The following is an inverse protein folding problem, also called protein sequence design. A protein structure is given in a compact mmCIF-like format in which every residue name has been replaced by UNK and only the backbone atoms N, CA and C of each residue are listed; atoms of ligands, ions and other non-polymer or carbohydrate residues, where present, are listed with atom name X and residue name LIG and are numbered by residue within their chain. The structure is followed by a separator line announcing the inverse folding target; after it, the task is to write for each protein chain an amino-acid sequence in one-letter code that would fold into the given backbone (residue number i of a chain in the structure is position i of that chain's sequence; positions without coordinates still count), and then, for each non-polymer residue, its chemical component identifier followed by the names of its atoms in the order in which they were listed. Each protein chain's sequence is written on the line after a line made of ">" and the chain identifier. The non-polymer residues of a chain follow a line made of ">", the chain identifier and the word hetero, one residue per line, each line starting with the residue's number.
data_IF_402168510286
#
_entry.id   IF_402168510286
#
_cell.length_a   1.000
_cell.length_b   1.000
_cell.length_c   1.000
_cell.angle_alpha   90.00
_cell.angle_beta   90.00
_cell.angle_gamma   90.00
#
_symmetry.space_group_name_H-M   'P 1'
#
loop_
_entity.id
_entity.type
_entity.pdbx_description
1 polymer ?
#
# COMPACT_ATOMS: atom_id res chain seq x y z
N UNK A 1 22.72 -43.97 -11.03
CA UNK A 1 23.52 -42.64 -11.07
C UNK A 1 22.48 -41.62 -11.35
N UNK A 2 21.83 -41.17 -9.90
CA UNK A 2 20.70 -40.15 -9.76
C UNK A 2 21.43 -38.56 -10.46
N UNK A 3 20.96 -37.92 -11.16
CA UNK A 3 21.10 -36.45 -12.04
C UNK A 3 21.41 -36.19 -10.84
N UNK A 4 22.37 -34.88 -10.71
CA UNK A 4 22.55 -33.68 -10.18
C UNK A 4 21.69 -32.82 -10.85
N UNK A 5 20.96 -32.76 -10.45
CA UNK A 5 20.02 -31.66 -10.69
C UNK A 5 20.52 -29.85 -10.10
N UNK A 6 21.18 -29.36 -11.22
CA UNK A 6 21.43 -27.89 -11.32
C UNK A 6 21.09 -27.02 -10.12
N UNK A 7 20.88 -27.42 -8.96
CA UNK A 7 21.41 -26.84 -7.15
C UNK A 7 21.06 -25.02 -8.07
N UNK A 8 20.81 -24.66 -8.20
CA UNK A 8 20.72 -23.18 -8.53
C UNK A 8 20.51 -22.15 -7.07
N UNK A 9 21.89 -21.47 -7.19
CA UNK A 9 22.40 -20.71 -6.03
C UNK A 9 22.07 -19.36 -6.01
N UNK A 10 21.16 -19.01 -5.25
CA UNK A 10 20.51 -17.51 -5.07
C UNK A 10 21.11 -16.35 -4.13
N UNK A 11 21.70 -15.75 -4.40
CA UNK A 11 22.91 -14.78 -4.00
C UNK A 11 22.19 -13.43 -4.04
N UNK A 12 21.59 -12.85 -3.16
CA UNK A 12 21.22 -11.29 -2.58
C UNK A 12 21.85 -10.63 -1.63
N UNK A 13 22.24 -9.63 -2.15
CA UNK A 13 23.30 -8.68 -0.98
C UNK A 13 22.10 -7.26 -0.38
N UNK A 14 22.44 -7.28 0.88
CA UNK A 14 21.58 -5.92 1.29
C UNK A 14 21.71 -4.58 0.36
N UNK A 15 21.21 -4.13 0.01
CA UNK A 15 21.41 -3.10 -1.06
C UNK A 15 20.63 -1.54 -0.21
N UNK A 16 21.42 -0.35 -0.53
CA UNK A 16 20.76 0.97 -0.02
C UNK A 16 20.34 1.38 -2.22
N UNK A 17 19.24 1.73 -2.09
CA UNK A 17 18.94 1.42 -3.72
C UNK A 17 19.17 2.95 -4.39
N UNK A 18 19.12 3.90 -3.76
CA UNK A 18 20.26 5.22 -4.46
C UNK A 18 21.87 4.46 -4.87
N UNK A 19 22.31 4.25 -3.95
CA UNK A 19 23.73 3.54 -4.02
C UNK A 19 23.71 2.77 -5.28
N UNK A 20 22.60 1.42 -5.15
CA UNK A 20 22.80 0.50 -6.39
C UNK A 20 22.30 0.97 -7.71
N UNK A 21 21.28 2.03 -7.29
CA UNK A 21 21.10 2.65 -9.01
C UNK A 21 22.14 3.51 -9.83
N UNK A 22 22.63 4.36 -8.52
CA UNK A 22 24.58 4.80 -9.63
C UNK A 22 25.20 3.47 -10.14
N UNK A 23 25.45 2.59 -9.50
CA UNK A 23 25.92 1.46 -9.87
C UNK A 23 25.65 1.05 -11.26
N UNK A 24 24.21 1.14 -11.55
CA UNK A 24 23.52 0.44 -12.07
C UNK A 24 23.49 1.17 -13.97
N UNK A 25 23.09 2.85 -13.41
CA UNK A 25 22.70 3.70 -14.30
C UNK A 25 24.09 4.34 -14.94
N UNK A 26 25.26 4.31 -14.09
CA UNK A 26 26.28 5.71 -14.11
C UNK A 26 27.67 4.46 -15.21
N UNK A 27 28.33 4.94 -15.90
CA UNK A 27 29.48 4.68 -16.23
C UNK A 27 30.44 5.02 -15.22
N UNK A 28 31.85 4.21 -15.13
CA UNK A 28 33.00 4.20 -14.42
C UNK A 28 33.07 4.82 -12.62
N UNK A 29 31.79 4.18 -12.22
CA UNK A 29 31.67 4.33 -10.83
C UNK A 29 33.16 3.75 -10.27
N UNK A 30 33.16 3.99 -9.05
CA UNK A 30 34.17 3.44 -8.31
C UNK A 30 33.43 3.37 -6.56
N UNK A 31 33.95 2.47 -6.16
CA UNK A 31 33.41 2.16 -4.55
C UNK A 31 33.32 3.55 -3.61
N UNK A 32 34.65 4.21 -3.21
CA UNK A 32 35.01 5.40 -2.99
C UNK A 32 33.77 6.51 -3.64
N UNK A 33 33.17 6.16 -5.21
CA UNK A 33 32.33 7.35 -5.40
C UNK A 33 30.80 7.69 -4.59
N UNK A 34 30.62 6.25 -4.23
CA UNK A 34 28.95 5.59 -3.69
C UNK A 34 29.61 5.75 -2.33
N UNK A 35 30.99 5.37 -1.67
CA UNK A 35 30.46 5.31 -0.08
C UNK A 35 30.52 3.68 0.65
N UNK A 36 30.73 2.60 -0.80
CA UNK A 36 31.10 1.40 -0.06
C UNK A 36 32.59 0.89 0.24
N UNK A 37 32.81 -0.80 1.14
CA UNK A 37 33.76 -0.98 0.63
C UNK A 37 33.96 -1.68 -0.71
N UNK A 38 34.87 -2.08 -0.89
CA UNK A 38 35.39 -2.69 -2.26
C UNK A 38 34.80 -4.55 -2.34
N UNK A 39 34.16 -4.87 -1.08
CA UNK A 39 33.84 -6.44 -0.53
C UNK A 39 31.92 -5.84 -1.06
N UNK A 40 31.72 -4.93 -0.89
CA UNK A 40 29.77 -4.15 -0.51
C UNK A 40 29.83 -4.19 -2.56
N UNK A 41 30.69 -3.39 -2.73
CA UNK A 41 30.67 -2.92 -4.42
C UNK A 41 30.96 -3.97 -5.14
N UNK A 42 31.81 -4.89 -5.07
CA UNK A 42 31.67 -6.49 -5.68
C UNK A 42 30.44 -7.05 -5.57
N UNK A 43 29.73 -7.26 -4.72
CA UNK A 43 28.67 -7.81 -4.83
C UNK A 43 27.44 -7.13 -5.26
N UNK A 44 27.47 -5.58 -5.23
CA UNK A 44 26.88 -4.86 -6.19
C UNK A 44 26.59 -5.10 -7.51
N UNK A 45 28.23 -5.39 -7.71
CA UNK A 45 28.18 -5.66 -9.56
C UNK A 45 27.73 -6.97 -9.70
N UNK A 46 28.21 -7.75 -9.17
CA UNK A 46 27.45 -9.22 -9.07
C UNK A 46 26.13 -9.16 -8.95
N UNK A 47 25.32 -8.33 -8.48
CA UNK A 47 23.58 -8.44 -8.54
C UNK A 47 23.50 -8.36 -9.85
N UNK A 48 23.88 -6.76 -10.35
CA UNK A 48 23.69 -6.01 -11.45
C UNK A 48 23.52 -6.74 -12.58
N UNK A 49 25.33 -7.66 -12.81
CA UNK A 49 25.23 -8.56 -14.02
C UNK A 49 24.38 -9.65 -13.82
N UNK A 50 23.68 -10.32 -13.00
CA UNK A 50 23.14 -10.98 -12.98
C UNK A 50 21.94 -10.91 -13.27
N UNK A 51 21.04 -9.69 -12.85
CA UNK A 51 19.53 -9.02 -12.87
C UNK A 51 19.35 -8.62 -14.51
N UNK A 52 21.09 -7.30 -14.71
CA UNK A 52 20.60 -6.97 -16.19
C UNK A 52 21.47 -7.39 -17.01
N UNK A 53 22.99 -7.87 -16.92
CA UNK A 53 23.91 -7.85 -17.34
C UNK A 53 24.66 -7.35 -18.07
N UNK A 54 24.16 -6.13 -18.23
CA UNK A 54 24.54 -4.92 -18.85
C UNK A 54 24.26 -3.43 -18.13
N UNK A 55 24.58 -2.06 -18.45
CA UNK A 55 24.38 -1.09 -17.65
C UNK A 55 23.23 -0.33 -17.99
N UNK A 56 21.95 0.21 -17.41
CA UNK A 56 20.35 -0.01 -17.07
C UNK A 56 20.60 1.80 -17.68
N UNK A 57 19.77 1.84 -18.92
CA UNK A 57 19.31 3.19 -19.45
C UNK A 57 18.29 3.54 -18.17
N UNK A 58 17.87 4.08 -17.08
CA UNK A 58 17.24 4.56 -16.82
C UNK A 58 17.46 6.05 -16.49
N UNK A 59 16.78 7.00 -17.00
CA UNK A 59 16.82 8.79 -17.05
C UNK A 59 16.25 9.47 -15.84
N UNK A 60 15.58 8.18 -14.53
CA UNK A 60 15.38 8.67 -13.55
C UNK A 60 15.34 7.79 -12.55
N UNK A 61 15.30 7.61 -11.21
CA UNK A 61 15.29 6.74 -10.45
C UNK A 61 14.14 5.86 -10.21
N UNK A 62 12.70 6.67 -10.51
CA UNK A 62 11.68 5.73 -10.68
C UNK A 62 11.48 4.64 -11.56
N UNK A 63 12.25 5.10 -13.01
CA UNK A 63 12.33 4.36 -14.04
C UNK A 63 13.01 3.15 -13.59
N UNK A 64 14.38 3.56 -12.94
CA UNK A 64 15.00 2.45 -12.32
C UNK A 64 14.31 1.14 -11.47
N UNK A 65 13.55 1.93 -10.71
CA UNK A 65 12.62 0.76 -9.81
C UNK A 65 12.18 0.29 -10.52
N UNK A 66 11.09 0.80 -11.82
CA UNK A 66 10.22 -0.09 -12.65
C UNK A 66 11.44 -1.24 -13.22
N UNK A 67 12.67 -0.77 -13.75
CA UNK A 67 13.00 -1.74 -14.50
C UNK A 67 13.68 -3.14 -13.52
N UNK A 68 14.27 -2.56 -12.11
CA UNK A 68 14.59 -3.69 -11.33
C UNK A 68 13.49 -4.46 -11.36
N UNK A 69 12.42 -4.28 -10.68
CA UNK A 69 11.32 -5.09 -10.68
C UNK A 69 10.92 -5.94 -11.97
N UNK A 70 11.11 -5.83 -12.89
CA UNK A 70 10.86 -6.42 -14.27
C UNK A 70 11.99 -7.51 -13.99
N UNK A 71 13.12 -6.84 -13.87
CA UNK A 71 14.29 -7.65 -13.61
C UNK A 71 14.12 -8.61 -12.49
N UNK A 72 13.49 -8.45 -11.59
CA UNK A 72 13.37 -9.74 -10.57
C UNK A 72 12.18 -10.61 -10.70
N UNK A 73 11.33 -9.73 -10.82
CA UNK A 73 10.29 -11.17 -11.81
C UNK A 73 10.56 -11.64 -12.94
N UNK A 74 11.51 -11.53 -13.52
CA UNK A 74 11.80 -12.13 -15.12
C UNK A 74 13.02 -13.34 -14.36
N UNK A 75 14.38 -13.19 -13.41
CA UNK A 75 15.17 -13.68 -12.87
C UNK A 75 15.02 -14.48 -11.65
N UNK A 76 14.42 -13.58 -10.66
CA UNK A 76 14.70 -14.28 -9.18
C UNK A 76 13.21 -15.02 -8.81
N UNK A 77 12.31 -14.75 -9.03
CA UNK A 77 10.85 -15.25 -8.79
C UNK A 77 9.79 -14.53 -9.37
N UNK A 78 8.77 -15.22 -10.43
CA UNK A 78 7.92 -14.62 -10.95
C UNK A 78 6.85 -14.42 -10.57
N UNK A 79 5.87 -13.78 -11.32
CA UNK A 79 4.64 -13.11 -10.74
C UNK A 79 3.88 -13.65 -10.30
N UNK A 80 3.67 -15.18 -11.20
CA UNK A 80 2.77 -16.03 -10.24
C UNK A 80 2.87 -16.91 -8.73
N UNK A 81 4.50 -16.98 -8.91
CA UNK A 81 5.40 -17.77 -7.65
C UNK A 81 5.08 -16.52 -6.51
N UNK A 82 5.33 -15.46 -6.76
CA UNK A 82 5.17 -14.15 -5.66
C UNK A 82 3.93 -13.97 -5.15
N UNK A 83 2.84 -14.24 -6.12
CA UNK A 83 1.26 -14.43 -5.67
C UNK A 83 1.15 -15.25 -4.89
N UNK A 84 1.85 -16.65 -5.06
CA UNK A 84 1.55 -17.90 -4.44
C UNK A 84 2.19 -17.80 -2.67
N UNK A 85 3.28 -16.77 -2.60
CA UNK A 85 3.86 -16.96 -1.43
C UNK A 85 3.02 -15.58 -0.66
N UNK A 86 2.45 -14.58 -1.42
CA UNK A 86 2.04 -13.39 -0.75
C UNK A 86 0.52 -13.97 -0.22
N UNK A 87 -0.64 -15.12 -0.16
CA UNK A 87 -1.06 -16.04 -0.18
C UNK A 87 -0.87 -16.25 1.54
N UNK A 88 0.55 -15.73 1.89
CA UNK A 88 0.70 -16.35 3.40
C UNK A 88 1.49 -15.57 3.91
N UNK A 89 1.45 -15.44 5.35
CA UNK A 89 2.55 -14.36 5.71
C UNK A 89 4.13 -14.34 5.71
N UNK A 90 4.42 -13.76 4.50
CA UNK A 90 5.36 -13.51 3.97
C UNK A 90 6.60 -13.16 4.87
N UNK A 91 7.30 -14.19 5.43
CA UNK A 91 8.38 -13.86 5.99
C UNK A 91 9.76 -14.64 5.35
N UNK A 92 10.82 -14.53 6.05
CA UNK A 92 11.82 -14.95 5.74
C UNK A 92 11.88 -16.59 5.34
N UNK A 93 11.57 -16.97 6.38
CA UNK A 93 11.02 -18.39 6.41
C UNK A 93 10.36 -18.93 5.52
N UNK A 94 9.22 -18.72 5.68
CA UNK A 94 8.35 -19.14 3.91
C UNK A 94 9.10 -18.62 2.74
N UNK A 95 9.89 -17.07 2.46
CA UNK A 95 10.47 -17.44 1.37
C UNK A 95 11.52 -18.40 0.71
N UNK A 96 12.43 -18.69 2.17
CA UNK A 96 13.29 -20.16 2.28
C UNK A 96 12.84 -21.19 1.87
N UNK A 97 11.33 -21.45 2.43
CA UNK A 97 10.57 -22.85 2.08
C UNK A 97 11.20 -23.09 1.00
N UNK A 98 10.11 -21.74 0.37
CA UNK A 98 9.84 -21.92 -1.18
C UNK A 98 10.82 -22.22 -2.10
N UNK A 99 11.73 -21.42 -1.86
CA UNK A 99 13.43 -21.91 -3.10
C UNK A 99 13.67 -23.26 -2.71
N UNK A 100 13.60 -23.64 -1.48
CA UNK A 100 14.20 -25.02 -1.09
C UNK A 100 13.38 -26.39 -1.86
N UNK A 101 12.15 -25.85 -1.77
CA UNK A 101 11.09 -26.61 -2.51
C UNK A 101 11.38 -27.10 -3.83
N UNK A 102 11.76 -26.04 -4.45
CA UNK A 102 11.81 -25.59 -5.75
C UNK A 102 13.40 -26.23 -6.34
N UNK A 103 13.94 -26.12 -5.33
CA UNK A 103 15.22 -27.45 -6.28
C UNK A 103 16.43 -26.01 -5.82
N UNK A 104 16.29 -25.06 -5.35
CA UNK A 104 17.32 -23.60 -5.36
C UNK A 104 17.52 -23.38 -3.63
N UNK A 105 18.85 -23.29 -3.76
CA UNK A 105 19.49 -22.94 -2.56
C UNK A 105 19.46 -21.34 -2.52
N UNK A 106 19.31 -20.90 -1.33
CA UNK A 106 19.30 -19.60 -0.80
C UNK A 106 19.51 -19.65 0.92
N UNK A 107 20.79 -18.75 1.21
CA UNK A 107 20.83 -18.66 2.32
C UNK A 107 19.94 -17.46 3.23
N UNK A 108 19.96 -17.50 4.78
CA UNK A 108 19.21 -17.09 5.42
C UNK A 108 19.62 -15.40 5.28
N UNK A 109 20.62 -14.85 5.13
CA UNK A 109 20.77 -13.68 4.69
C UNK A 109 20.33 -13.27 3.57
N UNK A 110 20.45 -14.45 2.22
CA UNK A 110 19.91 -13.19 0.72
C UNK A 110 18.51 -13.59 0.70
N UNK A 111 17.73 -14.26 2.12
CA UNK A 111 16.12 -14.40 2.01
C UNK A 111 15.75 -13.11 2.82
N UNK A 112 16.24 -12.78 4.11
CA UNK A 112 16.15 -11.50 4.32
C UNK A 112 16.61 -10.17 3.44
N UNK A 113 17.65 -10.21 3.13
CA UNK A 113 17.79 -9.32 1.54
C UNK A 113 16.97 -9.01 0.58
N UNK A 114 16.50 -10.63 0.44
CA UNK A 114 15.31 -10.40 -1.16
C UNK A 114 14.05 -10.11 -0.75
N UNK A 115 13.90 -10.44 0.69
CA UNK A 115 12.39 -10.13 1.49
C UNK A 115 12.82 -8.11 1.41
N UNK A 116 13.45 -7.48 2.06
CA UNK A 116 14.28 -6.15 2.29
C UNK A 116 13.80 -5.39 1.09
N UNK A 117 14.67 -6.01 -0.38
CA UNK A 117 14.63 -5.42 -1.15
C UNK A 117 13.09 -5.25 -1.94
N UNK A 118 11.98 -6.88 -2.19
CA UNK A 118 11.29 -6.41 -2.43
C UNK A 118 9.98 -5.25 -1.88
N UNK A 119 10.27 -5.13 -0.62
CA UNK A 119 9.57 -4.35 0.18
C UNK A 119 9.98 -2.86 -0.39
N UNK A 120 11.35 -2.30 -0.51
CA UNK A 120 11.94 -1.24 -0.52
C UNK A 120 11.52 -0.71 -1.98
N UNK A 121 11.71 -1.42 -2.73
CA UNK A 121 10.79 -1.43 -4.43
C UNK A 121 9.37 -1.74 -4.19
N UNK A 122 8.49 -1.62 -2.97
CA UNK A 122 7.25 -2.01 -3.49
C UNK A 122 6.37 -3.37 -4.58
N UNK A 123 7.55 -4.01 -4.48
CA UNK A 123 6.73 -5.23 -5.44
C UNK A 123 6.23 -6.49 -4.84
N UNK A 124 6.41 -6.31 -3.65
CA UNK A 124 5.24 -6.59 -3.05
C UNK A 124 3.80 -6.33 -2.69
N UNK A 125 3.84 -4.97 -2.63
CA UNK A 125 2.90 -4.34 -2.67
C UNK A 125 2.45 -3.73 -4.21
N UNK A 126 3.00 -4.03 -5.29
CA UNK A 126 2.45 -3.78 -7.06
C UNK A 126 1.98 -5.34 -7.03
N UNK A 127 2.36 -6.75 -6.25
CA UNK A 127 1.74 -7.93 -6.59
C UNK A 127 0.73 -8.21 -5.51
N UNK A 128 0.55 -7.76 -4.56
CA UNK A 128 -0.82 -7.68 -3.60
C UNK A 128 -2.00 -6.42 -4.71
N UNK A 129 -0.82 -5.33 -4.76
CA UNK A 129 -1.42 -4.29 -5.70
C UNK A 129 -1.85 -4.51 -6.60
N UNK A 130 -0.97 -5.45 -7.50
CA UNK A 130 -2.19 -5.79 -9.45
C UNK A 130 -3.10 -6.51 -9.23
N UNK A 131 -3.26 -6.83 -7.80
CA UNK A 131 -4.89 -7.57 -7.30
C UNK A 131 -5.45 -5.91 -6.99
N UNK A 132 -5.00 -5.28 -6.69
CA UNK A 132 -5.93 -4.01 -6.10
C UNK A 132 -5.35 -2.51 -6.65
N UNK A 133 -4.71 -2.88 -8.40
CA UNK A 133 -4.22 -1.33 -9.06
C UNK A 133 -5.11 -0.83 -9.90
N UNK A 134 -6.12 -0.19 -9.05
CA UNK A 134 -6.71 1.09 -10.44
C UNK A 134 -8.44 0.29 -11.06
N UNK A 135 -8.91 0.00 -9.94
CA UNK A 135 -10.31 -0.19 -9.90
C UNK A 135 -11.19 0.20 -8.83
N UNK A 136 -12.46 0.34 -9.09
CA UNK A 136 -13.43 0.88 -7.81
C UNK A 136 -12.87 -0.18 -6.56
N UNK A 137 -12.70 -1.10 -6.70
CA UNK A 137 -11.73 -2.64 -6.29
C UNK A 137 -10.81 -1.83 -5.42
N UNK A 138 -10.04 -0.87 -5.60
CA UNK A 138 -8.85 -1.04 -5.11
C UNK A 138 -9.08 0.06 -4.02
N UNK A 139 -10.06 0.83 -4.17
CA UNK A 139 -10.48 2.17 -3.11
C UNK A 139 -11.48 1.31 -2.08
N UNK A 140 -11.92 0.37 -2.39
CA UNK A 140 -12.79 -0.72 -1.68
C UNK A 140 -11.84 -1.45 -0.71
N UNK A 141 -10.84 -1.94 -0.94
CA UNK A 141 -9.90 -2.51 -0.33
C UNK A 141 -9.06 -1.48 0.76
N UNK A 142 -8.52 0.04 0.20
CA UNK A 142 -8.02 0.42 1.22
C UNK A 142 -9.21 1.23 2.40
N UNK A 143 -10.51 1.12 1.74
CA UNK A 143 -11.83 1.10 2.83
C UNK A 143 -11.79 0.08 3.81
N UNK A 144 -11.77 -1.15 3.43
CA UNK A 144 -12.11 -1.91 4.14
C UNK A 144 -10.82 -2.93 5.42
N UNK A 145 -9.83 -2.24 4.80
CA UNK A 145 -8.42 -2.17 5.61
C UNK A 145 -8.75 -1.17 6.63
N UNK A 146 -9.40 0.20 6.49
CA UNK A 146 -9.38 1.01 7.37
C UNK A 146 -10.60 0.56 8.01
N UNK A 147 -11.88 -0.17 8.10
CA UNK A 147 -12.76 -0.65 8.41
C UNK A 147 -12.15 -1.71 9.17
N UNK A 148 -11.79 -2.91 9.05
CA UNK A 148 -11.30 -3.77 10.21
C UNK A 148 -10.28 -2.78 11.08
N UNK A 149 -9.20 -1.86 10.53
CA UNK A 149 -8.73 -1.39 11.82
C UNK A 149 -9.41 -0.56 12.91
N UNK A 150 -10.49 0.00 12.02
CA UNK A 150 -11.08 0.55 13.35
C UNK A 150 -12.43 -0.45 14.05
N UNK A 151 -13.06 -0.83 13.65
CA UNK A 151 -13.65 -2.46 14.21
C UNK A 151 -13.28 -3.11 15.21
N UNK A 152 -11.78 -3.53 14.99
CA UNK A 152 -11.06 -4.04 16.15
C UNK A 152 -10.77 -3.42 17.35
N UNK A 153 -10.86 -2.05 17.13
CA UNK A 153 -10.61 -0.97 18.87
C UNK A 153 -11.95 -1.10 19.26
N UNK A 154 -11.54 -1.34 20.58
CA UNK A 154 -12.10 -1.32 21.85
C UNK A 154 -12.73 0.07 21.95
N UNK A 155 -12.24 1.00 21.84
CA UNK A 155 -12.94 2.46 21.99
C UNK A 155 -12.61 2.70 21.08
N UNK A 156 -12.96 4.40 21.00
CA UNK A 156 -12.75 5.28 19.87
C UNK A 156 -11.19 5.53 19.12
N UNK A 157 -11.00 5.99 17.86
CA UNK A 157 -9.69 6.76 17.83
C UNK A 157 -9.76 8.04 16.48
N UNK A 158 -8.82 9.03 17.12
CA UNK A 158 -9.11 10.07 16.47
C UNK A 158 -8.80 9.94 15.11
N UNK A 159 -9.41 11.15 14.35
CA UNK A 159 -8.76 10.97 12.48
C UNK A 159 -7.45 10.65 12.33
N UNK A 160 -7.24 12.01 13.23
CA UNK A 160 -5.77 12.38 13.29
C UNK A 160 -4.76 11.33 13.49
N UNK A 161 -5.07 10.38 14.73
CA UNK A 161 -4.43 9.27 14.42
C UNK A 161 -4.54 8.19 13.57
N UNK A 162 -5.78 7.65 13.10
CA UNK A 162 -6.03 7.45 12.10
C UNK A 162 -5.17 7.29 10.84
N UNK A 163 -5.12 8.72 10.41
CA UNK A 163 -4.15 9.12 8.86
C UNK A 163 -2.87 9.03 9.52
N UNK A 164 -2.71 9.43 10.91
CA UNK A 164 -0.85 8.76 11.09
C UNK A 164 -0.33 7.00 10.90
N UNK A 165 -1.23 6.57 11.69
CA UNK A 165 -1.40 4.78 11.47
C UNK A 165 -1.27 4.59 9.23
N UNK A 166 -2.03 5.57 8.67
CA UNK A 166 -1.99 4.55 7.85
C UNK A 166 -1.00 6.21 6.92
N UNK A 167 -0.20 6.59 7.45
CA UNK A 167 0.48 7.47 6.71
C UNK A 167 0.88 7.37 5.39
N UNK A 168 1.31 5.97 5.20
CA UNK A 168 2.23 5.36 3.89
C UNK A 168 1.41 4.65 3.13
N UNK A 169 -0.50 5.35 3.41
CA UNK A 169 -0.81 4.37 2.46
C UNK A 169 -1.13 5.11 1.29
N UNK A 170 -1.39 4.76 -0.33
CA UNK A 170 -0.88 4.80 -1.27
C UNK A 170 -2.05 6.21 -1.99
N UNK A 171 -3.38 5.85 -1.01
CA UNK A 171 -4.03 6.80 -0.89
C UNK A 171 -4.62 7.22 0.10
N UNK A 172 -3.75 7.75 0.79
CA UNK A 172 -3.79 8.75 2.12
C UNK A 172 -4.60 9.90 2.15
N UNK A 173 -5.06 10.83 0.83
CA UNK A 173 -5.73 11.90 0.93
C UNK A 173 -7.20 11.18 0.63
N UNK A 174 -7.39 9.83 0.51
CA UNK A 174 -9.09 10.03 0.29
C UNK A 174 -9.74 8.96 1.64
N UNK A 175 -8.53 9.01 2.40
CA UNK A 175 -8.56 8.58 3.94
C UNK A 175 -10.34 9.25 4.48
N UNK A 176 -10.77 10.71 4.51
CA UNK A 176 -11.77 11.34 4.86
C UNK A 176 -12.71 10.91 3.63
N UNK A 177 -12.62 10.80 2.50
CA UNK A 177 -13.86 10.04 1.83
C UNK A 177 -14.23 8.65 2.19
N UNK A 178 -13.23 7.70 2.60
CA UNK A 178 -13.69 6.31 3.02
C UNK A 178 -14.28 6.36 4.29
N UNK A 179 -13.94 7.49 5.15
CA UNK A 179 -14.24 7.32 6.62
C UNK A 179 -16.67 7.73 6.43
N UNK A 180 -16.30 8.85 5.70
CA UNK A 180 -18.00 9.25 5.00
C UNK A 180 -18.72 7.70 4.64
N UNK A 181 -17.76 7.12 3.91
CA UNK A 181 -18.97 6.19 2.85
C UNK A 181 -19.02 5.03 3.87
N UNK A 182 -17.77 4.75 5.39
CA UNK A 182 -17.98 3.96 6.48
C UNK A 182 -19.25 4.33 7.17
N UNK A 183 -19.00 5.48 7.75
CA UNK A 183 -20.57 6.22 8.18
C UNK A 183 -21.58 6.20 7.44
N UNK A 184 -21.68 6.60 6.03
CA UNK A 184 -22.88 6.15 5.77
C UNK A 184 -23.63 4.93 5.84
N UNK A 185 -22.67 4.16 5.27
CA UNK A 185 -22.49 1.68 5.13
C UNK A 185 -23.00 1.60 6.84
N UNK A 186 -23.11 2.84 7.72
CA UNK A 186 -23.20 2.34 9.43
C UNK A 186 -22.29 1.34 9.76
N UNK A 187 -21.15 1.22 9.44
CA UNK A 187 -19.88 0.91 9.97
C UNK A 187 -18.82 1.23 11.24
N UNK A 188 -19.71 2.38 11.53
CA UNK A 188 -19.03 3.35 12.45
C UNK A 188 -19.68 4.96 12.34
N UNK A 189 -19.28 5.35 13.47
CA UNK A 189 -20.31 6.65 14.44
C UNK A 189 -18.90 7.56 13.57
N UNK A 190 -19.02 8.69 13.86
CA UNK A 190 -18.08 10.04 13.49
C UNK A 190 -18.75 10.95 14.56
N UNK A 191 -17.82 10.96 15.48
CA UNK A 191 -18.40 12.06 16.93
C UNK A 191 -18.39 13.28 16.24
N UNK A 192 -19.05 14.39 16.46
CA UNK A 192 -18.68 15.48 15.92
C UNK A 192 -19.45 15.60 14.83
N UNK A 193 -19.67 14.91 14.12
CA UNK A 193 -20.16 15.21 12.38
C UNK A 193 -21.86 15.82 12.52
N UNK A 194 -22.08 16.82 12.19
CA UNK A 194 -23.59 17.48 12.67
C UNK A 194 -24.83 17.34 11.34
N UNK A 195 -23.94 16.71 10.20
CA UNK A 195 -24.99 16.78 9.25
C UNK A 195 -25.63 14.65 9.21
N UNK A 196 -26.76 15.23 8.53
CA UNK A 196 -27.40 14.10 9.00
C UNK A 196 -27.50 12.45 7.73
N UNK A 197 -26.85 11.07 8.08
CA UNK A 197 -26.48 10.56 7.04
C UNK A 197 -27.50 10.61 5.72
N UNK A 198 -28.70 10.47 5.87
CA UNK A 198 -29.64 10.48 5.19
C UNK A 198 -29.47 11.33 4.10
N UNK A 199 -28.80 12.55 4.01
CA UNK A 199 -28.56 13.56 3.08
C UNK A 199 -27.73 13.01 2.23
N UNK A 200 -27.10 12.76 3.30
CA UNK A 200 -25.35 12.22 2.93
C UNK A 200 -25.26 10.86 1.89
N UNK A 201 -26.45 9.98 2.02
CA UNK A 201 -26.54 9.03 1.39
C UNK A 201 -27.54 9.48 -0.38
N UNK A 202 -28.27 10.30 -0.26
CA UNK A 202 -29.11 10.49 -1.45
C UNK A 202 -28.37 11.35 -2.13
N UNK A 203 -27.50 11.93 -1.49
CA UNK A 203 -26.86 12.96 -2.54
C UNK A 203 -24.91 13.02 -2.84
N UNK A 204 -24.61 11.95 -2.58
CA UNK A 204 -22.98 11.79 -2.39
C UNK A 204 -22.30 12.52 -1.60
N UNK A 205 -22.25 12.69 -0.33
CA UNK A 205 -21.42 13.82 0.34
C UNK A 205 -20.76 14.63 -0.20
N UNK A 206 -20.27 15.05 -1.66
CA UNK A 206 -19.32 15.99 -2.48
C UNK A 206 -20.33 16.79 -3.03
N UNK A 207 -21.49 16.30 -3.22
CA UNK A 207 -22.84 17.31 -4.10
C UNK A 207 -23.88 18.18 -3.77
N UNK A 208 -24.00 18.45 -2.29
CA UNK A 208 -25.16 18.63 -1.75
C UNK A 208 -25.28 19.88 -1.86
N UNK A 209 -27.13 20.53 -2.07
CA UNK A 209 -26.95 21.66 -1.64
C UNK A 209 -26.88 22.67 -0.89
N UNK A 210 -26.68 23.59 -1.69
CA UNK A 210 -26.06 24.60 -0.33
C UNK A 210 -27.40 25.30 0.34
N UNK A 211 -28.20 25.27 0.01
CA UNK A 211 -29.59 25.82 0.62
C UNK A 211 -30.08 24.60 1.70
N UNK A 212 -30.07 23.64 1.55
CA UNK A 212 -30.26 22.12 2.43
C UNK A 212 -29.20 22.52 3.16
N UNK A 213 -27.88 22.63 3.35
CA UNK A 213 -27.00 22.33 4.01
C UNK A 213 -26.52 23.33 5.15
N UNK A 214 -27.43 25.25 5.10
CA UNK A 214 -27.23 26.14 6.04
C UNK A 214 -26.64 26.33 6.98
N UNK A 215 -27.63 25.04 8.17
CA UNK A 215 -27.53 24.94 9.99
C UNK A 215 -26.04 24.05 9.96
N UNK A 216 -26.06 23.02 8.93
CA UNK A 216 -24.64 22.10 9.21
C UNK A 216 -23.73 23.10 9.22
N UNK A 217 -22.30 22.87 10.05
CA UNK A 217 -21.24 22.98 10.58
C UNK A 217 -20.30 22.37 9.88
N UNK A 218 -19.88 20.94 9.93
CA UNK A 218 -19.04 19.78 9.28
C UNK A 218 -19.16 19.84 7.51
N UNK A 219 -19.51 21.40 7.15
CA UNK A 219 -19.51 21.27 5.52
C UNK A 219 -18.23 22.30 5.16
N UNK A 220 -18.26 22.43 4.13
CA UNK A 220 -17.32 23.46 2.78
C UNK A 220 -18.02 23.64 1.98
N UNK A 221 -18.37 24.86 0.97
CA UNK A 221 -18.77 25.51 0.18
C UNK A 221 -17.41 25.37 -1.36
N UNK A 222 -18.18 24.76 -2.64
CA UNK A 222 -16.90 24.46 -3.28
C UNK A 222 -17.79 25.50 -4.49
N UNK A 223 -17.15 26.01 -5.25
CA UNK A 223 -17.62 26.45 -6.64
C UNK A 223 -17.36 25.28 -7.87
N UNK A 224 -17.97 25.01 -8.34
CA UNK A 224 -17.24 23.91 -9.89
C UNK A 224 -16.88 25.00 -10.32
N UNK A 225 -15.50 24.74 -11.42
CA UNK A 225 -15.00 25.23 -12.49
C UNK A 225 -15.62 24.98 -13.65
N UNK A 226 -16.09 23.86 -14.06
CA UNK A 226 -16.26 23.68 -15.19
C UNK A 226 -17.98 24.24 -14.94
N UNK A 227 -18.50 24.81 -14.29
CA UNK A 227 -20.30 24.68 -14.19
C UNK A 227 -20.51 26.13 -13.75
N UNK A 228 -19.71 26.93 -13.11
CA UNK A 228 -19.72 27.94 -11.88
C UNK A 228 -20.64 27.67 -11.20
N UNK A 229 -21.41 26.71 -10.70
CA UNK A 229 -22.01 26.03 -10.01
C UNK A 229 -21.78 25.97 -8.34
N UNK A 230 -22.10 26.52 -7.42
CA UNK A 230 -21.78 26.57 -5.86
C UNK A 230 -22.85 25.23 -5.45
N UNK A 231 -21.48 24.07 -4.71
CA UNK A 231 -22.27 22.98 -4.31
C UNK A 231 -21.39 22.93 -2.37
N UNK A 232 -21.61 21.86 -1.99
CA UNK A 232 -21.19 21.59 -0.17
C UNK A 232 -20.76 20.31 -0.35
N UNK A 233 -19.64 20.20 0.03
CA UNK A 233 -19.00 19.07 0.15
C UNK A 233 -19.27 18.50 2.20
N UNK A 234 -19.33 17.75 2.63
CA UNK A 234 -19.05 17.67 3.83
C UNK A 234 -17.36 17.24 4.59
N UNK A 235 -17.42 17.70 5.52
CA UNK A 235 -15.62 18.27 5.82
C UNK A 235 -15.41 16.93 7.32
N UNK A 236 -14.64 16.31 6.94
CA UNK A 236 -13.97 15.48 8.77
C UNK A 236 -12.74 16.29 9.41
N UNK A 237 -12.56 16.68 10.49
CA UNK A 237 -11.44 17.31 10.84
C UNK A 237 -10.98 16.40 11.74
N UNK A 238 -9.56 16.59 11.82
CA UNK A 238 -8.68 15.62 12.36
C UNK A 238 -8.98 15.41 13.76
N UNK A 239 -9.92 16.38 14.50
CA UNK A 239 -10.15 16.19 15.86
C UNK A 239 -11.29 15.29 15.86
N UNK A 240 -12.05 14.96 15.19
CA UNK A 240 -13.34 13.91 15.44
C UNK A 240 -13.00 12.39 15.59
N UNK A 241 -13.94 12.13 16.31
CA UNK A 241 -13.97 10.72 17.09
C UNK A 241 -14.41 10.02 16.02
N UNK A 242 -13.90 8.39 16.13
CA UNK A 242 -14.46 7.29 14.94
C UNK A 242 -14.65 6.47 16.29
N UNK A 243 -15.52 6.12 16.36
CA UNK A 243 -16.32 4.95 16.70
C UNK A 243 -17.55 3.89 15.98
N UNK A 244 -16.49 2.36 16.55
CA UNK A 244 -16.62 1.52 15.43
C UNK A 244 -18.44 1.49 16.09
N UNK A 245 -18.99 0.97 15.08
CA UNK A 245 -20.43 0.62 15.08
C UNK A 245 -20.53 -1.31 15.73
N UNK A 246 -20.97 -1.86 16.37
CA UNK A 246 -20.77 -3.42 16.64
C UNK A 246 -22.47 -4.03 15.73
N UNK A 247 -22.12 -4.79 14.64
CA UNK A 247 -23.20 -5.44 14.05
C UNK A 247 -24.26 -6.30 15.50
N UNK A 248 -23.72 -5.81 16.54
CA UNK A 248 -24.04 -6.87 18.07
C UNK A 248 -24.94 -5.75 18.37
N UNK A 249 -25.09 -4.51 18.34
CA UNK A 249 -26.01 -3.73 18.45
C UNK A 249 -27.25 -3.49 17.45
N UNK A 250 -27.85 -4.44 16.27
CA UNK A 250 -29.25 -4.72 15.72
C UNK A 250 -30.35 -5.16 15.91
N UNK A 251 -29.87 -5.58 17.61
CA UNK A 251 -31.04 -5.82 18.58
C UNK A 251 -31.52 -4.69 19.13
N UNK A 252 -31.97 -4.39 18.85
CA UNK A 252 -32.56 -3.46 20.00
C UNK A 252 -33.30 -2.10 19.29
N UNK A 253 -33.63 -2.18 17.87
CA UNK A 253 -34.82 -1.76 17.10
C UNK A 253 -35.96 -2.30 16.89
N UNK A 254 -36.21 -3.15 17.99
CA UNK A 254 -38.07 -3.06 18.33
C UNK A 254 -38.67 -2.05 17.90
N UNK A 255 -39.11 -2.04 16.79
CA UNK A 255 -40.83 -1.36 16.48
C UNK A 255 -41.39 -1.17 17.58
N UNK A 256 -41.81 0.23 17.95
CA UNK A 256 -42.89 0.46 18.47
C UNK A 256 -43.19 2.00 17.85
N UNK A 257 -44.22 1.60 16.47
CA UNK A 257 -44.95 2.49 16.10
C UNK A 257 -46.11 2.50 17.33
N UNK A 258 -46.33 4.04 18.24
CA UNK A 258 -47.22 4.44 18.23
C UNK A 258 -47.30 5.96 18.00
#
# INVERSE_FOLDING_TARGET
>A
MKYKDNVRRIVIPTINLAKFYRVCAYQKITPSSIGLTEKSFKRYINLKDYLFGKLVKAESFNIFIEVLRNSILSKIISKSELLQLANRPLNPSTIKRYFENKGNNISNSSTKALLSLMLKIHLIDQLVIIKSIRTEEGAEHDKELIRYYILRRRSFISVKELKNKFSDFPRKHKINDYLLELWVDQFLDIGGLDVPRLLCNNYNFKNLDPEQMKEYKSIEKIRVRETGELKVRVVIEDSYKLYPLDKRDEKSSDITIL
#
